data_IF_087732883825
#
_entry.id   IF_087732883825
#
_cell.length_a   1.000
_cell.length_b   1.000
_cell.length_c   1.000
_cell.angle_alpha   90.00
_cell.angle_beta   90.00
_cell.angle_gamma   90.00
#
_symmetry.space_group_name_H-M   'P 1'
#
loop_
_entity.id
_entity.type
_entity.pdbx_description
1 polymer ?
#
# COMPACT_ATOMS: atom_id res chain seq x y z
N UNK A 1 -10.17 6.89 -18.55
CA UNK A 1 -9.63 6.79 -17.61
C UNK A 1 -9.16 7.88 -16.51
N UNK A 2 -9.62 6.98 -15.41
CA UNK A 2 -10.45 8.57 -14.29
C UNK A 2 -8.82 8.33 -13.17
N UNK A 3 -7.69 9.61 -13.79
CA UNK A 3 -7.48 10.19 -12.90
C UNK A 3 -7.35 9.45 -11.23
N UNK A 4 -7.36 8.93 -10.33
CA UNK A 4 -7.40 9.20 -8.60
C UNK A 4 -6.60 10.05 -8.07
N UNK A 5 -7.65 11.14 -7.58
CA UNK A 5 -6.96 12.16 -6.88
C UNK A 5 -6.67 11.27 -5.33
N UNK A 6 -5.26 10.22 -5.30
CA UNK A 6 -4.94 9.76 -4.37
C UNK A 6 -4.49 11.15 -3.55
N UNK A 7 -4.57 11.97 -2.50
CA UNK A 7 -3.29 12.70 -2.25
C UNK A 7 -2.23 11.32 -2.18
N UNK A 8 -1.36 11.61 -3.16
CA UNK A 8 0.05 11.07 -2.45
C UNK A 8 0.58 11.93 -1.64
N UNK A 9 1.18 11.54 -0.92
CA UNK A 9 1.81 12.09 0.23
C UNK A 9 3.02 11.98 -0.37
N UNK A 10 3.69 13.03 -1.55
CA UNK A 10 4.54 12.93 -1.86
C UNK A 10 5.71 13.05 -0.35
N UNK A 11 6.58 11.57 -0.60
CA UNK A 11 7.62 11.13 -0.09
C UNK A 11 8.45 12.67 0.50
N UNK A 12 8.23 12.87 1.33
CA UNK A 12 9.63 13.87 2.03
C UNK A 12 10.88 13.41 1.01
N UNK A 13 11.41 14.28 0.65
CA UNK A 13 12.42 14.23 -0.36
C UNK A 13 13.09 13.16 0.44
N UNK A 14 13.60 11.84 0.12
CA UNK A 14 14.61 11.13 0.51
C UNK A 14 15.70 11.57 -0.01
N UNK A 15 16.40 11.82 0.92
CA UNK A 15 18.25 11.79 0.54
C UNK A 15 18.20 10.18 0.06
N UNK A 16 18.69 10.49 -0.93
CA UNK A 16 19.47 9.02 -1.68
C UNK A 16 20.51 9.27 -1.79
N UNK A 17 21.79 8.41 -1.83
CA UNK A 17 23.14 8.66 -1.82
C UNK A 17 23.32 7.09 -2.56
N UNK A 18 24.46 6.98 -3.72
CA UNK A 18 25.74 6.24 -3.74
C UNK A 18 25.98 5.39 -2.99
N UNK A 19 26.34 4.24 -2.35
CA UNK A 19 27.19 3.04 -1.95
C UNK A 19 28.47 3.74 -2.00
N UNK A 20 29.58 4.00 -1.01
CA UNK A 20 30.55 4.02 -0.88
C UNK A 20 31.56 2.88 -1.81
N UNK A 21 31.30 1.61 -1.47
CA UNK A 21 31.35 0.77 -2.25
C UNK A 21 30.75 -0.66 -2.55
N UNK A 22 31.00 -1.51 -3.75
CA UNK A 22 30.12 -2.29 -3.71
C UNK A 22 30.92 -4.10 -4.04
N UNK A 23 30.41 -4.88 -3.31
CA UNK A 23 30.95 -6.09 -3.32
C UNK A 23 29.86 -7.04 -3.92
N UNK A 24 30.19 -8.32 -4.63
CA UNK A 24 28.55 -8.89 -5.55
C UNK A 24 29.38 -10.24 -5.42
N UNK A 25 28.37 -11.41 -5.13
CA UNK A 25 28.89 -12.22 -5.66
C UNK A 25 29.45 -13.07 -6.87
N UNK A 26 29.54 -12.30 -8.39
CA UNK A 26 29.97 -12.59 -9.22
C UNK A 26 29.97 -11.17 -10.16
N UNK A 27 30.33 -11.35 -11.26
CA UNK A 27 30.93 -10.32 -12.50
C UNK A 27 30.98 -10.52 -13.38
N UNK A 28 30.53 -10.32 -14.46
CA UNK A 28 31.32 -10.13 -15.29
C UNK A 28 31.98 -9.06 -15.88
N UNK A 29 33.33 -9.79 -16.82
CA UNK A 29 34.34 -8.56 -16.64
C UNK A 29 34.14 -7.14 -17.79
N UNK A 30 33.21 -7.48 -18.83
CA UNK A 30 32.77 -6.46 -19.16
C UNK A 30 31.83 -5.82 -18.66
N UNK A 31 31.49 -5.60 -17.61
CA UNK A 31 30.28 -5.48 -16.35
C UNK A 31 30.00 -5.39 -15.44
N UNK A 32 31.62 -5.14 -15.01
CA UNK A 32 31.85 -5.05 -13.39
C UNK A 32 30.45 -4.49 -11.92
N UNK A 33 30.60 -4.72 -11.11
CA UNK A 33 30.22 -4.28 -9.98
C UNK A 33 30.36 -3.08 -9.55
N UNK A 34 31.14 -2.39 -10.04
CA UNK A 34 31.18 -0.46 -9.99
C UNK A 34 30.45 0.19 -10.94
N UNK A 35 29.93 -0.48 -11.62
CA UNK A 35 28.82 0.32 -12.98
C UNK A 35 27.46 0.16 -12.06
N UNK A 36 27.23 -0.68 -10.89
CA UNK A 36 26.06 -0.44 -10.33
C UNK A 36 26.16 0.84 -9.27
N UNK A 37 27.00 1.62 -9.26
CA UNK A 37 27.65 2.73 -8.13
C UNK A 37 27.78 4.23 -8.67
N UNK A 38 28.47 3.86 -9.69
CA UNK A 38 29.14 5.02 -10.58
C UNK A 38 27.89 6.49 -10.36
N UNK A 39 26.91 5.80 -10.95
CA UNK A 39 25.85 7.18 -10.62
C UNK A 39 25.18 7.38 -11.84
N UNK A 40 25.80 6.65 -13.05
CA UNK A 40 25.71 6.95 -14.66
C UNK A 40 24.63 5.62 -15.13
N UNK A 41 23.51 6.06 -15.38
CA UNK A 41 21.97 4.74 -15.62
C UNK A 41 22.57 3.95 -17.20
N UNK A 42 23.50 4.33 -17.88
CA UNK A 42 23.55 4.16 -19.09
C UNK A 42 24.57 2.68 -19.13
N UNK A 43 25.61 3.11 -17.88
CA UNK A 43 26.04 1.68 -17.53
C UNK A 43 25.35 0.84 -16.59
N UNK A 44 25.96 -0.84 -16.77
CA UNK A 44 24.91 -1.08 -15.55
C UNK A 44 26.26 -2.75 -15.45
N UNK A 45 26.15 -3.21 -13.71
CA UNK A 45 26.64 -4.23 -13.59
C UNK A 45 25.98 -5.70 -14.19
N UNK A 46 26.45 -6.74 -14.60
CA UNK A 46 26.13 -8.13 -14.58
C UNK A 46 26.63 -8.71 -13.97
N UNK A 47 25.93 -9.94 -13.36
CA UNK A 47 26.33 -11.74 -12.80
C UNK A 47 27.28 -12.59 -14.07
N UNK A 48 27.90 -13.48 -13.85
CA UNK A 48 28.95 -14.00 -14.68
C UNK A 48 27.77 -14.62 -15.44
N UNK A 49 28.01 -14.16 -16.40
CA UNK A 49 27.24 -15.32 -17.70
C UNK A 49 28.53 -16.27 -18.90
N UNK A 50 29.53 -15.57 -19.00
CA UNK A 50 30.53 -16.30 -19.25
C UNK A 50 32.09 -16.25 -18.83
N UNK A 51 32.73 -16.96 -18.90
CA UNK A 51 32.95 -18.18 -19.66
C UNK A 51 32.07 -19.29 -18.57
N UNK A 52 31.83 -19.25 -17.48
CA UNK A 52 30.75 -20.14 -16.84
C UNK A 52 29.44 -19.80 -16.02
N UNK A 53 28.40 -19.54 -16.50
CA UNK A 53 27.01 -19.23 -15.61
C UNK A 53 27.62 -19.55 -14.29
N UNK A 54 27.11 -18.45 -13.62
CA UNK A 54 26.77 -18.51 -11.82
C UNK A 54 25.36 -18.29 -11.62
N UNK A 55 24.57 -19.37 -11.06
CA UNK A 55 23.60 -19.39 -11.47
C UNK A 55 22.76 -18.40 -10.09
N UNK A 56 21.18 -17.71 -10.07
CA UNK A 56 21.21 -17.71 -8.54
C UNK A 56 20.98 -18.30 -7.21
N UNK A 57 21.15 -17.90 -6.15
CA UNK A 57 20.99 -16.58 -5.72
C UNK A 57 22.16 -15.48 -6.04
N UNK A 58 22.06 -14.18 -6.43
CA UNK A 58 23.23 -13.50 -6.60
C UNK A 58 23.16 -12.35 -4.76
N UNK A 59 24.08 -12.44 -4.36
CA UNK A 59 24.42 -11.45 -3.33
C UNK A 59 24.70 -10.25 -3.54
N UNK A 60 24.99 -8.89 -3.36
CA UNK A 60 25.59 -7.89 -3.39
C UNK A 60 25.57 -7.13 -1.97
N UNK A 61 26.64 -6.80 -1.83
CA UNK A 61 27.13 -6.03 -0.44
C UNK A 61 27.13 -4.61 -0.67
N UNK A 62 26.32 -3.26 -0.27
CA UNK A 62 26.84 -2.20 -0.23
C UNK A 62 27.55 -1.82 1.12
N UNK A 63 28.58 -0.79 1.12
CA UNK A 63 29.03 0.07 2.40
C UNK A 63 28.97 1.21 2.45
N UNK A 64 28.03 2.04 2.87
CA UNK A 64 27.57 3.18 2.82
C UNK A 64 29.23 4.27 3.71
N UNK A 65 30.14 3.55 3.84
CA UNK A 65 31.56 4.27 4.53
C UNK A 65 31.44 4.41 5.76
N UNK A 66 30.04 4.87 6.31
CA UNK A 66 29.98 5.01 8.09
C UNK A 66 28.61 4.58 8.61
N UNK A 67 28.36 4.56 10.15
CA UNK A 67 26.91 4.09 10.24
C UNK A 67 26.08 5.29 10.14
N UNK A 68 25.32 5.20 9.55
CA UNK A 68 24.04 6.16 9.44
C UNK A 68 22.75 5.78 9.35
N UNK A 69 21.34 6.33 9.76
CA UNK A 69 20.17 5.77 9.48
C UNK A 69 19.54 5.42 8.30
N UNK A 70 19.78 4.37 8.16
CA UNK A 70 18.64 3.95 6.81
C UNK A 70 17.07 3.64 6.63
N UNK A 71 16.59 3.66 5.51
CA UNK A 71 15.29 3.91 5.53
C UNK A 71 14.79 3.24 4.09
N UNK A 72 15.90 3.10 3.71
CA UNK A 72 15.29 2.80 1.53
C UNK A 72 16.20 2.60 1.28
N UNK A 73 16.09 1.67 0.01
CA UNK A 73 16.74 1.17 -0.95
C UNK A 73 16.21 1.15 -2.60
N UNK A 74 17.17 1.62 -3.70
CA UNK A 74 16.84 1.78 -5.16
C UNK A 74 17.52 1.16 -6.00
N UNK A 75 16.44 0.29 -6.86
CA UNK A 75 17.36 -0.07 -7.65
C UNK A 75 16.76 0.14 -8.92
N UNK A 76 17.71 0.27 -9.81
CA UNK A 76 17.29 1.22 -11.47
C UNK A 76 18.09 -0.10 -12.66
N UNK A 77 16.96 -0.87 -12.98
CA UNK A 77 17.53 -1.91 -14.16
C UNK A 77 18.41 -1.79 -15.04
N UNK A 78 18.82 -2.22 -15.79
CA UNK A 78 19.61 -1.81 -17.07
C UNK A 78 18.54 -1.48 -17.83
N UNK A 79 18.94 -0.14 -18.68
CA UNK A 79 18.43 1.14 -19.63
C UNK A 79 18.26 0.92 -21.21
N UNK A 80 19.45 -0.40 -21.65
CA UNK A 80 19.79 -0.41 -22.92
C UNK A 80 18.53 -1.37 -23.76
N UNK A 81 17.21 -1.42 -22.80
CA UNK A 81 15.80 -2.15 -23.79
C UNK A 81 16.46 -4.00 -23.69
N UNK A 82 17.28 -3.87 -22.87
CA UNK A 82 17.17 -5.25 -22.91
C UNK A 82 16.98 -5.58 -20.74
N UNK A 83 15.81 -6.97 -20.96
CA UNK A 83 15.10 -7.21 -19.83
C UNK A 83 16.49 -8.33 -18.89
N UNK A 84 17.12 -8.94 -19.40
CA UNK A 84 17.44 -9.95 -18.47
C UNK A 84 18.54 -9.48 -17.61
N UNK A 85 17.81 -10.41 -16.52
CA UNK A 85 18.59 -9.97 -15.15
C UNK A 85 18.11 -9.26 -14.23
N UNK A 86 16.77 -8.80 -14.97
CA UNK A 86 16.13 -7.66 -13.96
C UNK A 86 15.73 -8.62 -12.42
N UNK A 87 15.96 -8.10 -11.76
CA UNK A 87 16.01 -8.74 -10.58
C UNK A 87 14.71 -9.10 -9.95
N UNK A 88 14.37 -10.51 -9.68
CA UNK A 88 12.75 -10.22 -9.33
C UNK A 88 12.31 -10.63 -8.24
N UNK A 89 12.14 -11.95 -7.21
CA UNK A 89 12.40 -12.27 -5.91
C UNK A 89 13.57 -11.86 -5.43
N UNK A 90 13.74 -10.89 -4.03
CA UNK A 90 14.61 -10.79 -3.45
C UNK A 90 14.26 -10.68 -1.46
N UNK A 91 15.42 -10.87 -0.69
CA UNK A 91 15.29 -10.08 0.06
C UNK A 91 16.59 -8.85 0.44
N UNK A 92 16.36 -7.53 1.41
CA UNK A 92 17.31 -6.69 2.16
C UNK A 92 17.27 -6.98 3.40
N UNK A 93 18.69 -6.92 3.70
CA UNK A 93 19.11 -7.38 5.14
C UNK A 93 20.09 -5.73 5.46
N UNK A 94 19.99 -5.40 6.22
CA UNK A 94 20.59 -4.19 7.21
C UNK A 94 22.02 -5.00 7.80
N UNK A 95 22.95 -4.33 8.53
CA UNK A 95 23.91 -4.66 9.13
C UNK A 95 25.23 -3.55 9.57
N UNK A 96 25.42 -3.39 11.08
CA UNK A 96 26.47 -2.38 11.71
C UNK A 96 27.92 -2.72 11.49
N UNK A 97 27.71 -4.10 11.29
CA UNK A 97 29.59 -5.08 11.20
C UNK A 97 30.01 -5.88 10.16
N UNK A 98 28.73 -6.05 9.35
CA UNK A 98 28.98 -6.95 8.13
C UNK A 98 29.41 -8.04 8.59
N UNK A 99 28.20 -8.59 9.51
CA UNK A 99 28.37 -10.16 9.93
C UNK A 99 27.21 -10.27 10.54
N UNK A 100 26.43 -9.86 11.40
CA UNK A 100 25.09 -10.00 11.69
C UNK A 100 24.21 -8.70 11.34
N UNK A 101 23.21 -10.02 10.63
CA UNK A 101 22.21 -9.49 9.40
C UNK A 101 20.79 -9.53 10.09
N UNK A 102 20.17 -8.22 10.09
CA UNK A 102 18.87 -8.15 10.38
C UNK A 102 18.35 -7.97 8.91
N UNK A 103 17.15 -8.78 8.54
CA UNK A 103 16.39 -8.79 7.53
C UNK A 103 15.45 -8.00 7.64
N UNK A 104 15.27 -6.80 6.35
CA UNK A 104 14.28 -5.84 6.79
C UNK A 104 13.16 -5.69 5.34
N UNK A 105 13.43 -6.48 4.57
CA UNK A 105 12.37 -6.24 3.36
C UNK A 105 12.71 -8.16 3.08
N UNK A 106 11.45 -8.67 2.51
CA UNK A 106 11.48 -9.58 1.19
C UNK A 106 10.13 -9.22 0.44
N UNK A 107 10.30 -9.34 -0.65
CA UNK A 107 9.40 -8.68 -1.91
C UNK A 107 9.81 -9.38 -3.07
N UNK A 108 9.10 -8.60 -4.48
CA UNK A 108 9.20 -9.34 -5.89
C UNK A 108 9.12 -7.44 -6.35
N UNK A 109 10.24 -7.29 -7.24
CA UNK A 109 10.30 -5.98 -8.17
C UNK A 109 9.14 -6.61 -9.60
N UNK A 110 8.71 -5.35 -9.97
CA UNK A 110 8.04 -5.79 -11.38
C UNK A 110 8.88 -5.76 -12.25
N UNK A 111 8.73 -6.57 -13.15
CA UNK A 111 9.51 -6.60 -14.18
C UNK A 111 9.20 -5.76 -15.26
N UNK A 112 10.00 -4.64 -15.19
CA UNK A 112 10.48 -3.56 -16.38
C UNK A 112 11.19 -2.39 -15.91
N UNK A 113 12.01 -1.93 -16.70
CA UNK A 113 12.97 -1.09 -16.41
C UNK A 113 12.85 0.52 -15.88
N UNK A 114 11.77 0.50 -14.77
CA UNK A 114 11.16 1.59 -14.33
C UNK A 114 12.29 1.74 -13.11
N UNK A 115 12.94 2.92 -12.04
CA UNK A 115 13.22 2.58 -11.02
C UNK A 115 12.66 2.16 -9.99
N UNK A 116 12.71 1.24 -9.38
CA UNK A 116 12.13 0.67 -8.06
C UNK A 116 12.52 1.11 -6.53
N UNK A 117 11.81 1.71 -5.93
CA UNK A 117 12.69 2.30 -4.15
C UNK A 117 11.41 1.52 -3.25
N UNK A 118 12.39 1.07 -2.51
CA UNK A 118 11.52 0.14 -1.71
C UNK A 118 12.20 1.21 -0.42
N UNK A 119 11.20 1.42 0.67
CA UNK A 119 11.31 1.71 1.72
C UNK A 119 11.63 0.72 3.28
N UNK A 120 11.80 0.71 4.26
CA UNK A 120 11.76 -0.12 5.55
C UNK A 120 12.46 0.95 6.36
N UNK A 121 11.86 0.01 7.97
CA UNK A 121 12.22 0.89 9.26
C UNK A 121 13.36 1.22 9.36
N UNK A 122 13.46 2.52 9.78
CA UNK A 122 14.75 3.75 10.05
C UNK A 122 15.40 2.33 10.94
N UNK A 123 16.30 2.47 10.42
CA UNK A 123 17.36 1.77 11.08
C UNK A 123 19.06 1.80 11.32
N UNK A 124 19.76 1.85 11.88
CA UNK A 124 21.00 2.17 12.35
C UNK A 124 22.21 1.34 11.64
N UNK A 125 22.30 1.22 10.64
CA UNK A 125 23.47 0.36 10.00
C UNK A 125 24.25 1.15 9.09
N UNK A 126 25.29 0.22 8.31
CA UNK A 126 26.51 1.02 7.88
C UNK A 126 26.40 -0.10 6.24
N UNK A 127 25.90 -1.07 6.35
CA UNK A 127 25.71 -2.27 5.24
C UNK A 127 25.00 -2.35 4.86
N UNK A 128 24.56 -2.64 3.74
CA UNK A 128 23.21 -2.86 2.98
C UNK A 128 23.58 -4.71 2.24
N UNK A 129 22.78 -5.46 2.33
CA UNK A 129 22.80 -6.85 1.32
C UNK A 129 21.70 -7.08 0.74
N UNK A 130 21.36 -7.48 -0.69
CA UNK A 130 20.66 -7.56 -1.01
C UNK A 130 21.36 -8.87 -1.61
N UNK A 131 19.89 -9.74 -1.43
CA UNK A 131 20.37 -11.52 -2.23
C UNK A 131 18.99 -11.31 -3.15
N UNK A 132 19.26 -11.34 -4.39
CA UNK A 132 18.02 -11.76 -5.13
C UNK A 132 18.27 -13.36 -5.56
N UNK A 133 16.95 -13.88 -5.61
CA UNK A 133 17.03 -15.24 -5.89
C UNK A 133 15.74 -15.71 -6.63
N UNK A 134 15.07 -14.27 -7.55
CA UNK A 134 15.16 -14.94 -8.61
C UNK A 134 15.26 -13.51 -10.06
N UNK A 135 15.58 -14.07 -11.34
CA UNK A 135 15.06 -13.42 -12.34
C UNK A 135 13.72 -12.82 -12.61
N UNK A 136 12.81 -11.71 -12.65
CA UNK A 136 12.16 -10.99 -12.72
C UNK A 136 10.84 -11.69 -14.43
N UNK A 137 11.44 -12.09 -15.36
CA UNK A 137 10.51 -12.18 -16.26
C UNK A 137 10.98 -14.07 -16.38
N UNK A 138 11.92 -14.56 -15.62
CA UNK A 138 12.00 -16.06 -15.67
C UNK A 138 12.70 -16.31 -17.17
N UNK A 139 14.09 -15.42 -17.40
CA UNK A 139 14.65 -15.17 -18.23
C UNK A 139 16.10 -16.20 -18.39
N UNK A 140 16.34 -16.52 -17.07
CA UNK A 140 17.83 -17.22 -17.04
C UNK A 140 18.29 -16.81 -15.45
N UNK A 141 19.41 -17.38 -15.06
CA UNK A 141 20.08 -17.14 -13.85
C UNK A 141 21.15 -15.85 -13.71
N UNK A 142 20.56 -15.16 -14.07
CA UNK A 142 21.57 -13.62 -13.98
C UNK A 142 20.97 -12.30 -13.20
N UNK A 143 21.49 -11.92 -12.89
CA UNK A 143 21.41 -9.92 -11.88
C UNK A 143 22.10 -9.44 -12.47
N UNK A 144 21.52 -8.60 -12.90
CA UNK A 144 21.92 -6.68 -13.43
C UNK A 144 21.44 -5.43 -12.87
N UNK A 145 21.82 -4.62 -12.96
CA UNK A 145 21.88 -3.31 -12.39
C UNK A 145 22.51 -1.99 -12.77
N UNK A 146 21.88 -1.28 -13.21
CA UNK A 146 22.71 0.13 -14.33
C UNK A 146 22.71 0.81 -12.40
N UNK A 147 22.27 1.05 -11.66
CA UNK A 147 22.44 1.68 -10.45
C UNK A 147 21.96 0.74 -8.85
N UNK A 148 22.28 0.71 -7.82
CA UNK A 148 21.80 0.77 -6.60
C UNK A 148 22.44 2.28 -5.59
N UNK A 149 20.79 2.51 -4.85
CA UNK A 149 21.13 3.25 -4.05
C UNK A 149 20.78 3.30 -2.62
N UNK A 150 21.05 4.06 -1.67
CA UNK A 150 20.24 3.67 -0.22
C UNK A 150 19.62 5.30 -0.47
N UNK A 151 18.84 5.08 0.63
CA UNK A 151 17.69 6.17 1.31
C UNK A 151 18.30 6.61 2.98
N UNK A 152 18.56 7.79 3.25
CA UNK A 152 18.99 7.90 4.73
C UNK A 152 17.72 8.66 5.01
N UNK A 153 17.14 8.27 6.36
CA UNK A 153 16.13 8.81 6.87
C UNK A 153 16.15 10.02 7.63
N UNK A 154 15.11 10.98 7.55
CA UNK A 154 14.84 12.35 8.40
C UNK A 154 15.67 12.35 9.58
N UNK A 155 16.65 12.89 9.89
CA UNK A 155 16.67 13.51 11.26
C UNK A 155 15.75 14.66 11.77
N UNK A 156 15.15 14.13 13.32
CA UNK A 156 14.44 15.03 13.46
C UNK A 156 15.07 16.49 13.39
N UNK A 157 14.26 17.43 12.79
CA UNK A 157 14.68 18.88 13.04
C UNK A 157 14.05 19.12 14.78
N UNK A 158 14.79 19.91 15.34
CA UNK A 158 14.19 20.25 17.07
C UNK A 158 12.68 20.81 16.98
N UNK A 159 11.95 19.79 17.53
CA UNK A 159 10.43 20.21 18.24
C UNK A 159 9.84 20.16 17.10
N UNK A 160 10.17 19.32 15.80
CA UNK A 160 8.62 19.65 14.64
C UNK A 160 8.61 18.06 14.40
N UNK A 161 9.03 17.08 15.21
CA UNK A 161 8.82 15.56 14.80
C UNK A 161 9.38 15.33 13.72
N UNK A 162 9.60 13.89 13.32
CA UNK A 162 10.47 13.38 12.42
C UNK A 162 8.90 12.20 11.83
N UNK A 163 9.20 12.13 9.95
CA UNK A 163 8.53 11.17 9.65
C UNK A 163 8.96 10.18 9.12
N UNK A 164 8.26 8.73 9.51
CA UNK A 164 8.57 7.54 9.25
C UNK A 164 8.53 6.86 10.31
N UNK A 165 8.60 5.52 10.41
CA UNK A 165 8.70 4.38 9.69
C UNK A 165 8.28 4.10 7.99
N UNK A 166 8.29 4.40 6.84
CA UNK A 166 7.61 3.54 5.57
C UNK A 166 6.78 2.40 6.00
N UNK A 167 5.27 1.82 6.15
CA UNK A 167 4.82 0.82 6.35
C UNK A 167 4.42 0.46 5.25
N UNK A 168 5.55 -0.86 4.77
CA UNK A 168 5.00 -1.46 3.73
C UNK A 168 3.84 -2.45 3.56
N UNK A 169 2.97 -1.83 3.01
CA UNK A 169 1.17 -2.83 2.95
C UNK A 169 1.05 -4.01 1.60
N UNK A 170 0.41 -4.90 1.58
CA UNK A 170 0.29 -5.87 0.50
C UNK A 170 -0.78 -5.20 -0.01
N UNK A 171 -1.23 -3.81 -0.37
CA UNK A 171 -2.04 -3.29 -1.18
C UNK A 171 -1.97 -2.22 -1.15
N UNK A 172 -2.98 -1.43 -2.00
CA UNK A 172 -3.20 0.18 -1.61
C UNK A 172 -4.22 0.05 -1.06
N UNK A 173 -3.79 1.16 0.37
CA UNK A 173 -4.72 1.22 1.44
C UNK A 173 -5.43 2.25 1.25
N UNK A 174 -6.57 2.24 0.24
CA UNK A 174 -7.73 3.67 0.06
C UNK A 174 -8.91 3.78 1.16
N UNK A 175 -9.00 3.06 2.48
CA UNK A 175 -9.84 3.21 3.51
C UNK A 175 -9.50 2.18 4.35
N UNK A 176 -9.67 2.78 5.50
CA UNK A 176 -9.13 1.90 6.86
C UNK A 176 -9.99 2.64 7.84
N UNK A 177 -9.56 1.93 9.16
CA UNK A 177 -9.93 2.44 10.49
C UNK A 177 -9.23 1.92 11.59
N UNK A 178 -9.44 2.25 12.75
CA UNK A 178 -8.25 1.96 13.66
C UNK A 178 -9.26 0.71 15.12
N UNK A 179 -9.00 -0.52 15.11
CA UNK A 179 -9.21 -1.40 15.77
C UNK A 179 -9.32 -1.11 17.16
N UNK A 180 -10.03 -0.30 18.00
CA UNK A 180 -10.22 -0.01 19.15
C UNK A 180 -9.55 -0.95 20.16
N UNK A 181 -9.91 -2.40 20.27
CA UNK A 181 -9.32 -3.04 21.57
C UNK A 181 -7.96 -3.73 20.86
N UNK A 182 -7.12 -3.75 20.20
CA UNK A 182 -5.62 -3.93 19.67
C UNK A 182 -5.17 -2.82 19.48
N UNK A 183 -5.20 -1.82 18.86
CA UNK A 183 -4.99 -0.81 18.17
C UNK A 183 -3.89 -1.37 16.72
N UNK A 184 -4.51 -2.07 16.11
CA UNK A 184 -5.01 -3.06 14.67
C UNK A 184 -5.38 -1.30 13.91
N UNK A 185 -4.29 -1.49 12.67
CA UNK A 185 -5.10 -0.37 11.66
C UNK A 185 -5.77 -1.38 10.61
N UNK A 186 -6.54 -1.99 10.36
CA UNK A 186 -7.60 -2.37 9.40
C UNK A 186 -7.29 -1.33 7.99
N UNK A 187 -7.17 -1.54 7.01
CA UNK A 187 -7.21 -1.11 5.62
C UNK A 187 -8.06 -1.72 4.69
N UNK A 188 -8.54 -1.18 3.36
CA UNK A 188 -9.14 -1.83 2.53
C UNK A 188 -8.19 -1.63 1.28
N UNK A 189 -8.08 -2.14 -0.27
CA UNK A 189 -8.29 -1.56 -1.29
C UNK A 189 -10.13 -2.35 -1.92
N UNK A 190 -9.81 -3.08 -3.16
CA UNK A 190 -11.22 -3.55 -3.56
C UNK A 190 -11.23 -5.08 -4.04
N UNK A 191 -11.94 -5.68 -4.83
CA UNK A 191 -11.33 -6.77 -5.32
C UNK A 191 -9.82 -7.06 -5.70
N UNK A 192 -9.34 -6.20 -6.28
CA UNK A 192 -7.96 -6.50 -6.47
C UNK A 192 -7.03 -5.69 -5.21
N UNK A 193 -5.70 -6.22 -5.04
CA UNK A 193 -4.98 -5.28 -4.41
C UNK A 193 -4.42 -4.02 -4.61
N UNK A 194 -4.04 -3.94 -5.90
CA UNK A 194 -3.40 -2.62 -6.63
C UNK A 194 -4.44 -2.54 -7.70
N UNK A 195 -5.67 -2.96 -7.74
CA UNK A 195 -6.36 -2.70 -9.02
C UNK A 195 -7.75 -2.68 -8.77
N UNK A 196 -8.99 -2.22 -8.90
CA UNK A 196 -9.88 -1.59 -9.10
C UNK A 196 -10.81 -1.72 -10.65
N UNK A 197 -11.91 -2.22 -10.42
CA UNK A 197 -12.23 -2.50 -11.83
C UNK A 197 -14.08 -2.41 -11.35
N UNK A 198 -15.67 -2.21 -11.59
CA UNK A 198 -16.27 -2.03 -11.65
C UNK A 198 -17.14 -3.53 -11.55
N UNK A 199 -17.66 -3.92 -10.62
CA UNK A 199 -18.06 -5.90 -10.63
C UNK A 199 -18.42 -6.52 -9.58
N UNK A 200 -19.58 -7.02 -9.82
CA UNK A 200 -20.42 -7.95 -8.74
C UNK A 200 -19.48 -9.10 -7.71
N UNK A 201 -17.76 -8.46 -7.58
CA UNK A 201 -16.75 -9.79 -6.81
C UNK A 201 -17.51 -10.24 -5.95
N UNK A 202 -18.18 -9.51 -4.58
CA UNK A 202 -18.15 -10.21 -3.52
C UNK A 202 -17.70 -10.14 -2.42
N UNK A 203 -16.33 -9.78 -2.81
CA UNK A 203 -15.30 -9.68 -1.55
C UNK A 203 -14.46 -8.60 -1.92
N UNK A 204 -13.78 -8.04 -0.39
CA UNK A 204 -12.84 -7.08 -0.30
C UNK A 204 -11.63 -7.92 0.13
N UNK A 205 -10.28 -7.35 -0.79
CA UNK A 205 -8.95 -7.55 -0.16
C UNK A 205 -8.73 -6.57 0.48
N UNK A 206 -8.29 -6.37 1.92
CA UNK A 206 -8.13 -5.95 3.05
C UNK A 206 -6.43 -6.21 3.82
N UNK A 207 -6.21 -5.55 4.56
CA UNK A 207 -4.72 -5.35 5.14
C UNK A 207 -4.37 -5.28 6.40
N UNK A 208 -4.17 -5.99 7.42
CA UNK A 208 -4.17 -5.51 8.65
C UNK A 208 -2.89 -5.27 9.05
N UNK A 209 -2.56 -3.92 9.46
CA UNK A 209 -1.44 -3.48 10.23
C UNK A 209 -1.46 -3.29 11.58
N UNK A 210 -0.10 -4.61 12.21
CA UNK A 210 0.14 -4.33 13.80
C UNK A 210 0.61 -3.44 14.60
N UNK A 211 0.58 -2.06 15.10
CA UNK A 211 2.00 -0.84 15.33
C UNK A 211 2.92 -1.26 16.10
N UNK A 212 2.64 -2.64 17.14
CA UNK A 212 3.17 -3.15 17.86
C UNK A 212 4.52 -3.93 17.47
N UNK A 213 3.77 -5.09 16.50
CA UNK A 213 4.85 -5.54 16.05
C UNK A 213 5.55 -5.69 14.62
N UNK A 214 5.10 -4.09 13.78
CA UNK A 214 5.41 -3.92 12.54
C UNK A 214 4.87 -4.72 11.86
N UNK A 215 4.35 -6.13 11.92
CA UNK A 215 3.38 -6.92 10.80
C UNK A 215 2.46 -6.50 9.97
N UNK A 216 2.72 -6.93 8.88
CA UNK A 216 1.10 -6.20 8.12
C UNK A 216 0.80 -7.45 7.69
N UNK A 217 -0.40 -8.01 7.76
CA UNK A 217 -1.11 -9.37 6.98
C UNK A 217 -2.25 -9.06 6.09
N UNK A 218 -2.36 -9.72 4.85
CA UNK A 218 -3.59 -9.85 3.88
C UNK A 218 -4.32 -10.85 4.04
N UNK A 219 -5.62 -10.29 4.32
CA UNK A 219 -7.07 -10.92 4.43
C UNK A 219 -8.26 -10.53 3.71
N UNK A 220 -8.55 -11.48 3.16
CA UNK A 220 -9.73 -11.58 2.00
C UNK A 220 -11.20 -11.62 2.74
N UNK A 221 -11.86 -10.59 2.93
CA UNK A 221 -13.01 -10.60 3.33
C UNK A 221 -14.23 -10.93 2.48
N UNK A 222 -14.42 -12.43 2.45
CA UNK A 222 -15.63 -12.69 1.50
C UNK A 222 -16.92 -12.86 1.88
N UNK A 223 -17.20 -13.17 3.21
CA UNK A 223 -18.12 -14.15 4.20
C UNK A 223 -19.50 -12.45 3.62
N UNK A 224 -19.43 -11.31 3.93
CA UNK A 224 -19.81 -10.38 3.88
C UNK A 224 -20.69 -10.10 2.31
N UNK A 225 -20.34 -10.83 1.37
CA UNK A 225 -20.39 -10.50 0.16
C UNK A 225 -20.61 -9.33 -0.55
N UNK A 226 -19.68 -8.50 -0.19
CA UNK A 226 -19.42 -6.58 -0.41
C UNK A 226 -17.92 -6.78 -0.45
N UNK A 227 -18.13 -6.03 -1.51
CA UNK A 227 -16.54 -5.33 -2.25
C UNK A 227 -17.02 -3.98 -1.76
N UNK A 228 -16.22 -3.59 -0.95
CA UNK A 228 -16.20 -2.23 0.32
C UNK A 228 -14.78 -1.15 -0.49
N UNK A 229 -14.75 -1.02 -1.89
CA UNK A 229 -14.31 -0.21 -2.26
C UNK A 229 -15.32 1.17 -2.64
N UNK A 230 -14.55 2.62 -2.22
CA UNK A 230 -15.64 3.60 -1.78
C UNK A 230 -16.94 3.77 -1.14
N UNK A 231 -16.48 3.26 0.45
CA UNK A 231 -17.54 2.88 0.80
C UNK A 231 -17.89 3.87 1.80
N UNK A 232 -19.13 4.39 2.69
CA UNK A 232 -18.60 5.24 3.68
C UNK A 232 -18.60 4.11 5.22
N UNK A 233 -17.42 5.46 6.06
CA UNK A 233 -17.50 4.06 7.63
C UNK A 233 -17.62 5.10 8.79
N UNK A 234 -18.06 4.18 9.72
CA UNK A 234 -17.75 4.78 10.72
C UNK A 234 -17.98 4.21 12.12
N UNK A 235 -17.33 4.21 13.41
CA UNK A 235 -16.98 3.62 14.36
C UNK A 235 -18.36 3.72 15.24
N UNK A 236 -18.78 2.61 15.66
CA UNK A 236 -20.53 2.98 16.60
C UNK A 236 -20.04 2.22 17.84
N UNK A 237 -20.82 3.17 18.71
CA UNK A 237 -20.58 3.01 20.46
C UNK A 237 -20.28 1.59 20.86
N UNK A 238 -20.62 0.59 20.24
CA UNK A 238 -19.98 -0.89 20.78
C UNK A 238 -18.65 -1.03 20.53
N UNK A 239 -17.91 -0.16 20.18
CA UNK A 239 -16.81 -0.29 19.58
C UNK A 239 -16.53 -1.25 18.26
N UNK A 240 -17.42 -1.74 17.31
CA UNK A 240 -17.75 -1.83 15.88
C UNK A 240 -17.73 -1.13 15.11
N UNK A 241 -16.78 -1.32 13.66
CA UNK A 241 -16.59 -0.55 12.86
C UNK A 241 -17.76 -1.23 11.80
N UNK A 242 -18.69 0.20 10.91
CA UNK A 242 -19.29 -0.14 10.23
C UNK A 242 -19.04 0.37 8.55
N UNK A 243 -19.48 -0.22 7.85
CA UNK A 243 -18.92 -0.53 6.17
C UNK A 243 -20.01 -0.62 5.41
N UNK A 244 -20.13 0.78 4.52
CA UNK A 244 -21.49 1.09 4.04
C UNK A 244 -21.28 1.25 2.45
N UNK A 245 -21.59 0.40 1.68
CA UNK A 245 -22.21 0.62 -0.14
C UNK A 245 -20.68 0.73 -0.23
N UNK A 246 -20.41 1.51 -1.91
CA UNK A 246 -19.27 1.34 -2.58
C UNK A 246 -19.78 0.58 -3.72
N UNK A 247 -18.61 -0.39 -3.78
CA UNK A 247 -18.61 -1.03 -5.71
C UNK A 247 -20.08 -2.05 -5.18
N UNK A 248 -20.94 -2.81 -3.96
CA UNK A 248 -21.59 -3.27 -3.98
C UNK A 248 -22.46 -2.71 -3.24
N UNK A 249 -22.98 -1.36 -4.19
CA UNK A 249 -23.66 -0.37 -3.66
C UNK A 249 -24.75 -0.47 -2.25
N UNK A 250 -25.49 -1.51 -1.69
CA UNK A 250 -26.80 -1.26 -0.74
C UNK A 250 -26.12 -2.04 0.18
N UNK A 251 -24.61 -2.79 0.39
CA UNK A 251 -24.35 -3.55 1.55
C UNK A 251 -24.14 -3.04 2.49
N UNK A 252 -23.84 -3.29 3.78
CA UNK A 252 -23.38 -2.81 5.09
C UNK A 252 -22.18 -4.52 5.45
N UNK A 253 -21.33 -4.06 5.64
CA UNK A 253 -20.59 -4.53 6.78
C UNK A 253 -20.22 -4.17 7.95
N UNK A 254 -19.89 -5.25 8.74
CA UNK A 254 -19.73 -4.91 10.64
C UNK A 254 -18.75 -5.79 10.61
N UNK A 255 -17.61 -5.25 11.35
CA UNK A 255 -16.37 -5.56 11.86
C UNK A 255 -16.34 -5.63 13.04
N UNK A 256 -16.71 -6.92 13.93
CA UNK A 256 -16.62 -6.92 15.27
C UNK A 256 -15.13 -7.40 16.34
N UNK A 257 -14.45 -6.65 17.03
CA UNK A 257 -13.36 -6.65 17.09
C UNK A 257 -13.34 -7.86 18.64
N UNK A 258 -14.55 -7.94 18.62
CA UNK A 258 -14.39 -8.97 20.37
C UNK A 258 -14.56 -10.24 19.97
N UNK A 259 -14.87 -10.71 18.56
CA UNK A 259 -14.98 -12.08 17.70
C UNK A 259 -13.63 -12.09 16.77
N UNK A 260 -13.43 -10.79 16.25
CA UNK A 260 -12.26 -10.98 15.37
C UNK A 260 -13.35 -11.38 13.98
N UNK A 261 -14.19 -11.17 13.64
CA UNK A 261 -15.20 -11.46 12.74
C UNK A 261 -15.34 -10.23 11.85
N UNK A 262 -15.79 -10.37 10.44
CA UNK A 262 -16.45 -9.31 9.39
C UNK A 262 -17.94 -10.07 9.22
N UNK A 263 -18.99 -9.34 9.69
CA UNK A 263 -20.73 -9.84 9.76
C UNK A 263 -21.55 -8.91 8.54
N UNK A 264 -22.54 -9.79 8.13
CA UNK A 264 -23.43 -8.89 7.04
C UNK A 264 -24.52 -8.03 8.36
N UNK A 265 -24.24 -7.07 7.63
CA UNK A 265 -25.01 -6.03 8.15
C UNK A 265 -26.38 -6.13 7.40
N UNK A 266 -27.96 -5.32 7.75
CA UNK A 266 -28.64 -4.91 6.99
C UNK A 266 -28.68 -4.36 5.79
N UNK A 267 -28.93 -4.32 4.61
CA UNK A 267 -29.02 -4.36 3.79
C UNK A 267 -29.70 -2.40 3.25
N UNK A 268 -29.16 -1.39 3.19
CA UNK A 268 -29.55 -0.67 3.18
C UNK A 268 -30.50 0.24 1.75
N UNK A 269 -31.26 1.13 2.50
CA UNK A 269 -32.38 1.27 1.61
C UNK A 269 -32.17 2.15 -0.06
N UNK A 270 -31.50 2.68 0.51
CA UNK A 270 -30.60 3.54 -0.94
C UNK A 270 -29.55 2.54 -1.27
N UNK A 271 -29.08 2.56 -2.33
CA UNK A 271 -27.70 2.05 -2.44
C UNK A 271 -27.18 3.41 -2.87
N UNK A 272 -25.35 3.36 -2.26
CA UNK A 272 -24.67 4.49 -2.25
C UNK A 272 -23.26 3.97 -2.73
N UNK A 273 -22.35 5.27 -2.91
CA UNK A 273 -21.39 4.51 -2.85
C UNK A 273 -20.19 6.69 -2.66
N UNK A 274 -19.03 6.71 -2.03
CA UNK A 274 -18.93 7.60 -1.84
C UNK A 274 -19.62 8.96 -0.65
N UNK A 275 -20.73 7.94 -0.22
CA UNK A 275 -21.01 8.85 0.82
C UNK A 275 -20.25 8.76 2.17
N UNK A 276 -20.35 10.25 2.84
CA UNK A 276 -19.77 10.08 4.13
C UNK A 276 -21.04 9.00 5.11
N UNK A 277 -20.62 8.63 5.95
CA UNK A 277 -21.23 7.95 7.17
C UNK A 277 -21.35 8.86 8.52
N UNK A 278 -21.89 9.08 9.45
CA UNK A 278 -21.68 9.74 10.60
C UNK A 278 -22.49 8.52 12.30
N UNK A 279 -21.84 8.42 12.92
CA UNK A 279 -22.08 8.07 14.34
C UNK A 279 -23.15 9.13 14.77
N UNK A 280 -24.48 8.95 15.47
CA UNK A 280 -24.98 10.18 16.08
C UNK A 280 -24.90 9.96 17.50
N UNK A 281 -25.15 11.27 18.15
CA UNK A 281 -25.43 11.10 19.53
C UNK A 281 -26.23 9.87 20.45
N UNK A 282 -26.84 9.62 19.43
CA UNK A 282 -28.09 7.88 20.09
C UNK A 282 -27.33 7.01 19.59
N UNK A 283 -25.78 6.89 18.52
CA UNK A 283 -25.61 5.44 18.55
C UNK A 283 -25.88 4.64 17.60
N UNK A 284 -26.87 5.70 16.51
CA UNK A 284 -27.42 4.81 15.86
C UNK A 284 -26.20 5.66 14.21
N UNK A 285 -26.33 5.21 13.21
CA UNK A 285 -25.62 5.38 12.32
C UNK A 285 -26.23 6.44 11.19
N UNK A 286 -25.86 6.93 10.31
CA UNK A 286 -26.38 8.37 9.50
C UNK A 286 -25.86 8.31 8.38
N UNK A 287 -26.06 8.20 7.22
CA UNK A 287 -26.23 8.28 5.76
C UNK A 287 -26.69 9.30 4.61
N UNK A 288 -25.92 9.76 3.99
CA UNK A 288 -26.91 10.75 3.17
C UNK A 288 -25.94 11.30 2.07
N UNK A 289 -26.34 11.24 0.52
CA UNK A 289 -25.50 11.35 -0.41
C UNK A 289 -25.12 10.14 -0.88
N UNK A 290 -24.23 10.04 -1.89
CA UNK A 290 -23.38 9.08 -2.46
C UNK A 290 -23.83 8.93 -4.23
N UNK A 291 -23.64 9.64 -5.23
CA UNK A 291 -24.35 8.73 -5.92
C UNK A 291 -23.20 8.74 -7.19
N UNK A 292 -21.92 7.76 -6.81
CA UNK A 292 -21.21 6.43 -7.11
C UNK A 292 -21.18 5.99 -7.83
N UNK A 293 -22.05 4.84 -7.38
CA UNK A 293 -22.15 3.63 -7.67
C UNK A 293 -23.85 3.73 -6.81
N UNK A 294 -24.82 2.55 -7.54
CA UNK A 294 -25.74 1.97 -7.17
C UNK A 294 -27.30 3.31 -7.50
N UNK A 295 -27.15 4.14 -8.71
CA UNK A 295 -27.75 4.82 -9.36
C UNK A 295 -27.54 6.36 -9.05
N UNK A 296 -27.95 7.60 -9.44
CA UNK A 296 -28.00 8.90 -9.34
C UNK A 296 -28.75 10.03 -8.73
N UNK A 297 -28.54 10.82 -7.61
CA UNK A 297 -29.31 11.90 -7.00
C UNK A 297 -30.76 10.82 -6.48
N UNK A 298 -30.97 12.37 -5.86
CA UNK A 298 -32.15 11.63 -4.61
C UNK A 298 -31.84 10.64 -3.34
N UNK A 299 -30.38 10.80 -2.90
CA UNK A 299 -29.96 9.93 -1.84
C UNK A 299 -29.91 10.84 -0.51
N UNK A 300 -31.43 10.89 -0.33
CA UNK A 300 -31.76 11.72 1.08
C UNK A 300 -31.24 10.77 2.68
N UNK A 301 -31.23 10.91 3.55
CA UNK A 301 -30.79 10.35 4.87
C UNK A 301 -31.41 9.29 4.92
N UNK A 302 -30.46 8.17 5.28
CA UNK A 302 -31.17 7.20 5.97
C UNK A 302 -30.36 6.84 6.92
N UNK A 303 -31.09 6.05 8.56
CA UNK A 303 -30.23 5.14 9.82
C UNK A 303 -30.43 4.19 9.73
N UNK A 304 -28.91 3.76 10.29
CA UNK A 304 -29.25 2.19 10.91
C UNK A 304 -29.50 2.09 12.63
N UNK A 305 -29.84 1.65 12.60
CA UNK A 305 -29.98 0.95 14.12
C UNK A 305 -29.39 -0.37 14.71
N UNK A 306 -28.08 -0.59 14.91
CA UNK A 306 -27.62 -1.48 15.55
C UNK A 306 -28.24 -1.88 16.27
N UNK A 307 -28.91 -2.16 17.34
CA UNK A 307 -29.82 -3.06 18.52
C UNK A 307 -30.76 -3.65 17.41
N UNK A 308 -31.36 -2.99 16.26
CA UNK A 308 -32.66 -3.87 15.58
C UNK A 308 -31.98 -4.59 14.33
N UNK A 309 -30.37 -4.11 13.79
CA UNK A 309 -30.22 -4.42 12.50
C UNK A 309 -30.93 -3.97 11.18
N UNK A 310 -31.27 -2.84 11.45
CA UNK A 310 -32.04 -1.94 10.58
C UNK A 310 -31.80 -0.73 10.12
N UNK A 311 -32.01 -0.68 8.58
CA UNK A 311 -31.61 0.82 8.28
C UNK A 311 -33.45 1.50 7.83
N UNK A 312 -33.94 2.19 8.43
CA UNK A 312 -34.84 3.56 8.17
C UNK A 312 -34.71 4.52 7.41
N UNK A 313 -35.49 4.51 6.45
CA UNK A 313 -35.29 6.34 5.39
C UNK A 313 -35.35 7.20 6.44
N UNK A 314 -35.25 8.58 6.68
CA UNK A 314 -35.33 9.96 7.00
C UNK A 314 -36.07 10.46 6.41
N UNK A 315 -37.24 10.79 6.84
CA UNK A 315 -38.22 12.26 6.16
C UNK A 315 -37.58 13.04 6.68
N UNK A 316 -37.88 14.33 6.05
CA UNK A 316 -37.10 15.70 6.26
C UNK A 316 -35.54 15.33 6.28
N UNK A 317 -34.73 14.77 5.78
CA UNK A 317 -33.49 14.53 5.45
C UNK A 317 -32.99 14.85 4.07
N UNK A 318 -33.56 15.91 3.37
CA UNK A 318 -33.05 16.00 2.13
C UNK A 318 -31.89 16.51 1.64
N UNK A 319 -31.56 15.64 0.41
CA UNK A 319 -29.85 16.13 -0.46
C UNK A 319 -29.74 16.77 -1.01
N UNK A 320 -30.72 17.79 -1.42
CA UNK A 320 -30.57 18.73 -1.86
C UNK A 320 -29.96 20.44 -1.47
N UNK A 321 -30.46 20.63 -0.31
CA UNK A 321 -29.44 21.56 0.00
C UNK A 321 -27.73 21.40 0.46
N UNK A 322 -27.31 20.11 0.27
CA UNK A 322 -26.24 19.92 0.30
C UNK A 322 -25.20 19.89 -0.86
N UNK A 323 -26.13 19.76 -2.03
CA UNK A 323 -25.38 19.94 -3.62
C UNK A 323 -24.34 20.89 -3.73
N UNK A 324 -23.17 19.95 -4.31
CA UNK A 324 -22.16 21.22 -5.08
C UNK A 324 -22.78 21.39 -6.07
N UNK A 325 -21.85 22.69 -6.68
CA UNK A 325 -22.32 23.01 -8.11
C UNK A 325 -20.60 22.52 -8.95
N UNK A 326 -21.02 21.35 -9.03
CA UNK A 326 -19.81 20.12 -9.96
C UNK A 326 -19.83 20.09 -11.14
N UNK A 327 -19.13 20.48 -12.30
CA UNK A 327 -19.58 20.50 -13.41
C UNK A 327 -19.73 19.11 -14.16
N UNK A 328 -19.51 18.05 -13.96
CA UNK A 328 -19.50 16.92 -13.73
C UNK A 328 -20.64 16.13 -13.28
N UNK A 329 -21.75 17.20 -12.96
CA UNK A 329 -23.08 16.73 -12.73
C UNK A 329 -23.77 15.95 -11.54
N UNK A 330 -24.94 15.83 -11.55
CA UNK A 330 -25.44 15.22 -10.82
C UNK A 330 -24.52 13.66 -9.48
N UNK A 331 -23.58 12.88 -10.94
CA UNK A 331 -23.05 11.91 -9.91
C UNK A 331 -22.13 12.35 -9.26
N UNK A 332 -21.16 13.83 -9.41
CA UNK A 332 -20.62 14.44 -8.20
C UNK A 332 -20.98 14.97 -6.97
N UNK A 333 -22.45 15.72 -6.90
CA UNK A 333 -22.22 16.92 -6.20
C UNK A 333 -23.16 16.17 -5.42
N UNK A 334 -23.22 14.89 -4.86
CA UNK A 334 -23.72 14.83 -3.81
C UNK A 334 -21.88 13.52 -2.70
N UNK A 335 -21.00 13.02 -3.84
CA UNK A 335 -20.16 12.21 -3.38
C UNK A 335 -18.80 12.92 -2.82
N UNK A 336 -19.35 14.17 -1.83
CA UNK A 336 -18.79 15.22 -0.90
C UNK A 336 -18.93 15.23 0.91
N UNK A 337 -20.40 14.87 1.00
CA UNK A 337 -20.95 15.13 2.34
C UNK A 337 -19.82 14.04 3.02
#
# INVERSE_FOLDING_TARGET
MLTLWCFLLLPVAQTVQAALSIEVSSSQTTNPASYAVDGNSSTFWHSEYSPVLVPLPHTIYLDTGSSQLLNGFTYVPRQDGNHNGNIGTYSLAVSTDNKTWTTVVTSTFQDDATKKTVGFANTQARYLRLNATSEAGNRGQWTSAAEFDFSLAPTAVGGLGVWGPVINMPLVPVAGFIEYSTGNIWTFAAYGPIAYQVGLYGYTISAVYNPTTGATSSVNVSNTQHDMFCPGMSLMFDGKAIVTGGDTANKTSIYDSSTDQWVAGAVMKIPRGYQSTTTTSTGKVFNIGGSWSGGYGGKNGEIYDPGTNTWSLLPGCPVAPMLTADAQGAFRTDNHA
#
